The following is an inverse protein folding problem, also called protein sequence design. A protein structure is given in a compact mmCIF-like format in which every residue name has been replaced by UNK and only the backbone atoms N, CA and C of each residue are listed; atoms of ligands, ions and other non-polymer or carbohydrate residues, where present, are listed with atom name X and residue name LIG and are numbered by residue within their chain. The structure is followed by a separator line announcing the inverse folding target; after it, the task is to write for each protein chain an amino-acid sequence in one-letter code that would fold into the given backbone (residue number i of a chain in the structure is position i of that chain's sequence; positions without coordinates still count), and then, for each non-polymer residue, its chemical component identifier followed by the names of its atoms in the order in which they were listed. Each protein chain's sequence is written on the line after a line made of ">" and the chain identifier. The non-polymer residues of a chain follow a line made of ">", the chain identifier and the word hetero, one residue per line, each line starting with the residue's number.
data_IF_125738251653
#
_entry.id   IF_125738251653
#
_cell.length_a   1.000
_cell.length_b   1.000
_cell.length_c   1.000
_cell.angle_alpha   90.00
_cell.angle_beta   90.00
_cell.angle_gamma   90.00
#
_symmetry.space_group_name_H-M   'P 1'
#
loop_
_entity.id
_entity.type
_entity.pdbx_description
1 polymer ?
#
# COMPACT_ATOMS: atom_id res chain seq x y z
N UNK A 1 8.54 9.43 -3.68
CA UNK A 1 9.03 10.61 -4.26
C UNK A 1 10.71 10.45 -3.19
N UNK A 2 11.52 11.43 -3.72
CA UNK A 2 12.26 11.90 -2.35
C UNK A 2 11.89 12.15 -1.75
N UNK A 3 12.45 11.95 -0.66
CA UNK A 3 11.28 12.74 0.66
C UNK A 3 10.60 11.79 1.26
N UNK A 4 10.05 10.83 0.72
CA UNK A 4 8.83 10.05 1.56
C UNK A 4 9.88 9.12 2.11
N UNK A 5 8.31 9.11 3.77
CA UNK A 5 8.63 8.08 4.75
C UNK A 5 8.38 6.56 4.05
N UNK A 6 9.42 6.12 4.67
CA UNK A 6 9.20 4.63 4.91
C UNK A 6 9.36 3.85 6.72
N UNK A 7 9.24 2.35 6.21
CA UNK A 7 9.43 1.93 7.48
C UNK A 7 10.45 0.38 6.85
N UNK A 8 11.44 0.34 7.85
CA UNK A 8 12.37 -0.93 7.20
C UNK A 8 12.26 -1.93 8.49
N UNK A 9 12.29 -2.75 8.44
CA UNK A 9 11.65 -4.20 9.12
C UNK A 9 12.72 -4.92 8.95
N UNK A 10 14.21 -5.23 9.69
CA UNK A 10 15.13 -6.41 9.38
C UNK A 10 14.50 -7.84 9.36
N UNK A 11 15.01 -8.82 8.37
CA UNK A 11 14.19 -9.88 8.15
C UNK A 11 14.77 -10.84 9.30
N UNK A 12 15.79 -10.77 10.09
CA UNK A 12 16.12 -11.35 10.86
C UNK A 12 15.97 -10.80 12.62
N UNK A 13 15.22 -9.51 12.80
CA UNK A 13 14.72 -9.13 13.69
C UNK A 13 13.36 -8.22 13.52
N UNK A 14 12.30 -9.12 13.17
CA UNK A 14 10.58 -8.43 12.83
C UNK A 14 10.01 -7.89 13.84
N UNK A 15 10.32 -7.81 14.96
CA UNK A 15 10.03 -6.88 16.28
C UNK A 15 10.50 -5.66 16.04
N UNK A 16 11.63 -5.31 15.69
CA UNK A 16 12.40 -3.81 15.29
C UNK A 16 12.28 -3.48 14.08
N UNK A 17 11.14 -2.02 13.92
CA UNK A 17 10.88 -1.36 12.95
C UNK A 17 12.01 -0.26 12.69
N UNK A 18 12.38 0.36 11.81
CA UNK A 18 13.27 1.51 11.68
C UNK A 18 12.30 2.59 10.76
N UNK A 19 12.44 3.78 11.41
CA UNK A 19 11.65 4.91 9.97
C UNK A 19 13.18 5.91 9.23
N UNK A 20 12.66 5.54 7.97
CA UNK A 20 13.66 5.72 7.32
C UNK A 20 12.87 6.81 6.09
N UNK A 21 13.54 7.77 5.48
CA UNK A 21 13.58 8.57 3.92
C UNK A 21 14.18 8.11 2.54
N UNK A 22 13.16 8.41 1.98
CA UNK A 22 13.63 8.17 0.55
C UNK A 22 14.43 9.14 0.14
N UNK A 23 16.45 9.01 -0.20
CA UNK A 23 17.45 9.57 -0.74
C UNK A 23 17.37 9.86 -1.71
N UNK A 24 17.03 8.73 -2.75
CA UNK A 24 17.03 8.59 -4.35
C UNK A 24 16.11 7.45 -4.87
N UNK A 25 15.45 8.28 -6.11
CA UNK A 25 15.10 7.29 -6.85
C UNK A 25 15.65 7.27 -8.09
N UNK A 26 16.08 5.81 -8.60
CA UNK A 26 16.60 6.30 -9.91
C UNK A 26 15.70 6.35 -10.65
N UNK A 27 16.42 6.90 -12.41
CA UNK A 27 15.79 7.30 -13.16
C UNK A 27 15.39 6.01 -14.19
N UNK A 28 15.85 4.95 -14.23
CA UNK A 28 15.69 3.82 -15.03
C UNK A 28 15.08 2.61 -13.91
N UNK A 29 14.35 1.76 -14.92
CA UNK A 29 13.33 0.53 -14.41
C UNK A 29 15.05 -0.22 -14.68
N UNK A 30 15.34 -1.64 -14.23
CA UNK A 30 16.06 -2.58 -14.45
C UNK A 30 15.53 -3.49 -15.16
N UNK A 31 15.68 -3.82 -16.58
CA UNK A 31 14.85 -4.78 -17.74
C UNK A 31 14.90 -6.00 -17.11
N UNK A 32 15.55 -6.79 -16.68
CA UNK A 32 15.70 -8.23 -16.24
C UNK A 32 14.49 -8.60 -15.08
N UNK A 33 15.09 -7.60 -14.30
CA UNK A 33 14.25 -8.32 -13.02
C UNK A 33 12.82 -7.12 -12.74
N UNK A 34 12.88 -6.15 -13.29
CA UNK A 34 11.46 -5.16 -13.63
C UNK A 34 11.21 -4.69 -12.60
N UNK A 35 12.52 -4.03 -11.75
CA UNK A 35 12.35 -3.03 -10.65
C UNK A 35 12.64 -2.01 -10.58
N UNK A 36 12.49 -1.11 -9.89
CA UNK A 36 13.11 0.35 -9.55
C UNK A 36 13.59 0.61 -8.27
N UNK A 37 15.01 0.93 -8.79
CA UNK A 37 16.19 1.03 -7.56
C UNK A 37 15.61 2.55 -7.03
N UNK A 38 15.51 2.09 -5.40
CA UNK A 38 15.25 3.00 -4.68
C UNK A 38 15.98 3.30 -3.71
N UNK A 39 16.99 4.50 -3.14
CA UNK A 39 17.65 4.82 -2.05
C UNK A 39 16.85 5.03 -0.75
N UNK A 40 17.45 4.46 0.27
CA UNK A 40 16.86 4.94 1.36
C UNK A 40 17.74 5.43 2.47
N UNK A 41 17.74 6.58 3.40
CA UNK A 41 18.25 6.98 4.78
C UNK A 41 17.85 6.67 5.80
N UNK A 42 18.25 5.74 7.05
CA UNK A 42 17.54 5.14 7.97
C UNK A 42 19.14 5.90 8.86
N UNK A 43 18.39 6.11 10.28
CA UNK A 43 19.37 6.39 11.51
C UNK A 43 19.65 5.00 12.12
N UNK A 44 21.09 5.30 12.52
CA UNK A 44 21.46 3.88 13.50
C UNK A 44 22.31 4.31 14.30
N UNK A 45 21.89 5.25 15.19
CA UNK A 45 23.01 5.39 16.29
C UNK A 45 22.99 4.28 17.32
N UNK A 46 21.83 3.39 17.92
CA UNK A 46 22.78 2.08 18.25
C UNK A 46 23.09 1.05 17.33
N UNK A 47 24.00 1.53 16.51
CA UNK A 47 25.04 0.66 15.73
C UNK A 47 23.72 -0.62 15.76
N UNK A 48 22.60 -1.09 15.57
CA UNK A 48 22.39 -2.52 15.31
C UNK A 48 21.99 -2.47 13.79
N UNK A 49 22.53 -1.76 12.76
CA UNK A 49 21.62 -2.72 11.28
C UNK A 49 23.29 -2.40 11.08
N UNK A 50 23.46 -3.48 10.07
CA UNK A 50 24.96 -3.94 9.44
C UNK A 50 24.83 -4.38 8.10
N UNK A 51 25.70 -3.27 7.14
CA UNK A 51 25.65 -4.20 5.81
C UNK A 51 25.25 -5.32 5.38
N UNK A 52 24.98 -5.57 4.11
CA UNK A 52 24.27 -7.06 3.97
C UNK A 52 22.61 -7.78 4.65
N UNK A 53 22.57 -6.84 5.69
CA UNK A 53 20.97 -7.37 6.04
C UNK A 53 20.22 -6.91 5.48
N UNK A 54 19.03 -8.26 4.87
CA UNK A 54 17.86 -7.81 4.32
C UNK A 54 16.75 -7.34 5.04
N UNK A 55 16.05 -6.34 4.73
CA UNK A 55 14.78 -5.57 5.02
C UNK A 55 13.34 -6.18 4.43
N UNK A 56 12.65 -5.90 4.44
CA UNK A 56 11.06 -5.72 4.60
C UNK A 56 11.00 -4.52 4.44
N UNK A 57 10.55 -3.66 3.70
CA UNK A 57 10.12 -2.15 3.34
C UNK A 57 8.44 -1.87 3.40
N UNK A 58 7.94 -0.86 3.71
CA UNK A 58 6.47 -0.41 4.05
C UNK A 58 6.51 0.90 4.01
N UNK A 59 5.62 1.10 2.77
CA UNK A 59 6.08 3.13 2.19
C UNK A 59 4.22 3.24 1.85
N UNK A 60 3.36 3.80 2.72
CA UNK A 60 2.05 4.86 2.39
C UNK A 60 2.15 5.54 1.04
N UNK A 61 1.77 5.83 0.22
CA UNK A 61 1.51 6.51 -0.42
C UNK A 61 0.16 7.11 -0.61
N UNK A 62 0.01 8.27 -0.45
CA UNK A 62 -1.49 9.17 -0.74
C UNK A 62 -2.23 8.64 -1.92
N UNK A 63 -3.20 8.31 -1.42
CA UNK A 63 -4.32 7.91 -2.61
C UNK A 63 -5.53 8.91 -2.30
N UNK A 64 -6.11 8.92 -3.63
CA UNK A 64 -7.82 9.34 -3.66
C UNK A 64 -8.23 8.37 -1.83
N UNK A 65 -9.32 9.37 -1.58
CA UNK A 65 -10.22 8.23 -0.35
C UNK A 65 -11.87 7.55 -1.17
N UNK A 66 -12.05 6.85 -1.39
CA UNK A 66 -13.34 6.06 -1.71
C UNK A 66 -13.99 5.47 -0.55
N UNK A 67 -15.03 5.25 -0.65
CA UNK A 67 -15.99 4.09 0.02
C UNK A 67 -15.57 2.52 0.05
N UNK A 68 -15.19 2.09 0.76
CA UNK A 68 -15.29 0.71 1.27
C UNK A 68 -16.35 -0.05 1.75
N UNK A 69 -16.67 -1.13 1.18
CA UNK A 69 -17.62 -2.17 1.50
C UNK A 69 -17.17 -3.50 0.87
N UNK A 70 -17.55 -4.43 2.03
CA UNK A 70 -17.37 -6.23 1.98
C UNK A 70 -17.17 -6.04 0.57
N UNK A 71 -16.74 -7.19 -0.02
CA UNK A 71 -16.65 -7.77 -1.03
C UNK A 71 -18.07 -8.20 -1.49
N UNK A 72 -18.60 -8.96 -0.61
CA UNK A 72 -19.39 -10.17 -0.62
C UNK A 72 -21.03 -8.44 -0.97
N UNK A 73 -20.67 -7.76 -0.46
CA UNK A 73 -22.37 -6.72 -0.68
C UNK A 73 -22.03 -6.30 -2.02
N UNK A 74 -20.88 -6.58 -3.06
CA UNK A 74 -21.24 -5.73 -4.80
C UNK A 74 -21.75 -6.82 -4.73
N UNK A 75 -22.94 -6.67 -6.05
CA UNK A 75 -23.28 -7.28 -6.49
C UNK A 75 -23.41 -7.14 -8.53
N UNK A 76 -23.43 -8.43 -9.07
CA UNK A 76 -24.20 -8.09 -10.59
C UNK A 76 -25.16 -7.89 -11.19
N UNK A 77 -25.45 -7.24 -11.65
CA UNK A 77 -26.47 -7.28 -12.70
C UNK A 77 -26.30 -7.22 -14.37
N UNK A 78 -27.44 -6.93 -15.24
CA UNK A 78 -27.32 -6.83 -16.60
C UNK A 78 -26.54 -5.53 -16.67
N UNK A 79 -26.70 -4.38 -15.92
CA UNK A 79 -26.50 -2.97 -15.88
C UNK A 79 -24.88 -2.71 -15.31
N UNK A 80 -24.48 -4.27 -14.81
CA UNK A 80 -22.96 -3.93 -13.93
C UNK A 80 -23.23 -4.11 -12.94
N UNK A 81 -21.94 -3.58 -11.51
CA UNK A 81 -21.92 -3.65 -10.35
C UNK A 81 -22.71 -2.82 -9.49
N UNK A 82 -23.28 -3.11 -9.04
CA UNK A 82 -24.10 -2.65 -7.81
C UNK A 82 -24.48 -3.00 -6.36
N UNK A 83 -24.97 -2.18 -5.04
CA UNK A 83 -24.73 -2.80 -3.84
C UNK A 83 -26.10 -2.15 -3.82
N UNK A 84 -26.51 -2.57 -2.56
CA UNK A 84 -27.82 -2.00 -1.59
C UNK A 84 -27.70 -0.88 -0.56
N UNK A 85 -27.71 0.14 -0.83
CA UNK A 85 -27.99 1.23 0.71
C UNK A 85 -29.23 1.16 0.80
N UNK A 86 -29.49 1.49 2.29
CA UNK A 86 -30.46 1.70 2.97
C UNK A 86 -30.66 3.31 3.28
N UNK A 87 -31.88 3.26 2.76
CA UNK A 87 -32.35 4.53 3.06
C UNK A 87 -33.64 4.86 3.44
N UNK A 88 -33.79 5.42 5.08
CA UNK A 88 -34.87 5.66 5.32
C UNK A 88 -35.46 4.23 6.13
N UNK A 89 -35.27 3.02 6.20
CA UNK A 89 -35.37 1.65 6.10
C UNK A 89 -35.85 1.14 5.52
N UNK A 90 -35.36 1.53 3.98
CA UNK A 90 -35.85 0.77 2.72
C UNK A 90 -34.35 0.17 1.69
N UNK A 91 -34.70 -0.94 1.29
CA UNK A 91 -33.29 -1.25 0.51
C UNK A 91 -33.24 -0.42 -0.85
N UNK A 92 -32.38 -0.19 -0.94
CA UNK A 92 -32.37 1.33 -2.78
C UNK A 92 -30.98 0.28 -3.13
N UNK A 93 -31.32 -0.05 -4.77
CA UNK A 93 -30.28 -0.02 -5.44
C UNK A 93 -29.38 0.72 -5.44
N UNK A 94 -28.22 0.77 -5.59
CA UNK A 94 -27.15 1.70 -6.30
C UNK A 94 -26.12 1.49 -7.35
N UNK A 95 -25.93 1.44 -8.45
CA UNK A 95 -25.18 1.65 -9.18
C UNK A 95 -23.66 1.75 -8.53
N UNK A 96 -22.55 1.24 -8.85
CA UNK A 96 -21.25 1.22 -7.98
C UNK A 96 -20.19 0.88 -9.50
N UNK A 97 -19.02 1.65 -9.37
CA UNK A 97 -17.50 1.60 -10.53
C UNK A 97 -16.70 0.77 -9.28
N UNK A 98 -16.06 -0.32 -9.53
CA UNK A 98 -15.08 -0.32 -8.61
C UNK A 98 -13.36 0.04 -9.19
N UNK A 99 -13.10 0.78 -8.39
CA UNK A 99 -11.88 1.32 -8.27
C UNK A 99 -10.33 0.37 -8.07
N UNK A 100 -10.67 -0.54 -7.16
CA UNK A 100 -9.83 -0.65 -6.56
C UNK A 100 -10.54 -2.16 -5.35
N UNK A 101 -9.82 -3.27 -5.27
CA UNK A 101 -10.21 -4.41 -4.54
C UNK A 101 -8.87 -4.71 -4.02
N UNK A 102 -9.10 -4.82 -2.44
CA UNK A 102 -7.67 -4.96 -1.79
C UNK A 102 -8.04 -5.98 -1.11
N UNK A 103 -7.36 -6.89 -1.19
CA UNK A 103 -7.57 -8.22 -0.01
C UNK A 103 -7.40 -8.17 1.21
N UNK A 104 -7.48 -7.26 1.74
CA UNK A 104 -7.09 -6.97 3.47
C UNK A 104 -8.59 -5.77 3.97
N UNK A 105 -9.68 -6.89 3.44
CA UNK A 105 -10.66 -6.81 4.50
C UNK A 105 -11.60 -7.89 4.27
#
# INVERSE_FOLDING_TARGET
>A
KVGAQLTATPIANPSNAYSGTVSAIDNHIDEKSRTLLVKAKIANPADSLRAGMSFGITMKFPGQIYPAVSPLAILWGSDGAYVWQIEDGKARRVPVRIIQRNTET
#
